data_IF_338143353952
#
_entry.id   IF_338143353952
#
_cell.length_a   1.000
_cell.length_b   1.000
_cell.length_c   1.000
_cell.angle_alpha   90.00
_cell.angle_beta   90.00
_cell.angle_gamma   90.00
#
_symmetry.space_group_name_H-M   'P 1'
#
loop_
_entity.id
_entity.type
_entity.pdbx_description
1 polymer ?
#
# COMPACT_ATOMS: atom_id res chain seq x y z
N UNK A 1 -20.33 -0.60 -3.64
CA UNK A 1 -18.43 -1.10 -4.59
C UNK A 1 -18.62 -0.84 -6.05
N UNK A 2 -19.59 -1.55 -7.07
CA UNK A 2 -19.26 -1.85 -8.22
C UNK A 2 -19.48 -0.02 -8.91
N UNK A 3 -20.98 0.00 -8.36
CA UNK A 3 -21.51 1.57 -8.82
C UNK A 3 -20.55 3.02 -8.07
N UNK A 4 -19.59 2.37 -7.19
CA UNK A 4 -18.29 3.38 -6.71
C UNK A 4 -16.93 3.41 -8.08
N UNK A 5 -16.96 2.18 -8.47
CA UNK A 5 -16.11 2.25 -9.10
C UNK A 5 -16.08 2.53 -10.59
N UNK A 6 -17.42 2.47 -11.32
CA UNK A 6 -17.63 2.73 -12.17
C UNK A 6 -18.00 4.30 -12.53
N UNK A 7 -18.09 5.01 -11.48
CA UNK A 7 -18.18 6.06 -10.96
C UNK A 7 -16.70 6.84 -11.43
N UNK A 8 -16.00 6.61 -10.84
CA UNK A 8 -14.14 6.16 -10.44
C UNK A 8 -14.01 6.53 -12.16
N UNK A 9 -14.14 5.26 -12.73
CA UNK A 9 -13.95 5.16 -14.16
C UNK A 9 -14.50 6.34 -15.35
N UNK A 10 -15.68 6.19 -15.20
CA UNK A 10 -16.52 7.70 -15.52
C UNK A 10 -15.77 8.92 -15.59
N UNK A 11 -15.90 8.94 -14.21
CA UNK A 11 -14.75 10.70 -14.12
C UNK A 11 -13.67 10.54 -14.68
N UNK A 12 -12.88 9.65 -14.64
CA UNK A 12 -11.88 9.46 -15.07
C UNK A 12 -11.55 9.77 -16.81
N UNK A 13 -13.00 9.18 -17.12
CA UNK A 13 -12.81 9.26 -18.66
C UNK A 13 -12.98 11.12 -18.95
N UNK A 14 -14.37 11.53 -18.52
CA UNK A 14 -14.23 12.85 -18.48
C UNK A 14 -12.74 14.12 -18.17
N UNK A 15 -11.73 13.41 -17.43
CA UNK A 15 -10.89 14.32 -17.19
C UNK A 15 -9.93 14.05 -18.49
N UNK A 16 -9.98 12.51 -18.45
CA UNK A 16 -8.60 12.16 -20.10
C UNK A 16 -9.59 13.15 -21.22
N UNK A 17 -10.50 13.10 -21.19
CA UNK A 17 -10.84 14.38 -22.55
C UNK A 17 -11.06 15.75 -22.55
N UNK A 18 -10.59 16.44 -21.20
CA UNK A 18 -10.12 17.46 -20.89
C UNK A 18 -9.00 18.01 -21.10
N UNK A 19 -7.97 17.02 -20.03
CA UNK A 19 -6.81 17.40 -19.78
C UNK A 19 -6.07 17.21 -20.32
N UNK A 20 -5.71 16.33 -21.71
CA UNK A 20 -5.10 15.47 -22.57
C UNK A 20 -3.81 14.63 -21.29
N UNK A 21 -3.38 14.63 -20.34
CA UNK A 21 -2.17 14.48 -19.48
C UNK A 21 -2.65 12.71 -19.00
N UNK A 22 -1.34 12.44 -19.24
CA UNK A 22 -1.75 10.70 -18.87
C UNK A 22 -1.72 10.55 -17.62
N UNK A 23 -1.41 11.31 -17.02
CA UNK A 23 -1.04 11.16 -15.04
C UNK A 23 -2.29 10.61 -14.66
N UNK A 24 -3.47 10.74 -15.09
CA UNK A 24 -4.85 11.19 -14.47
C UNK A 24 -5.23 9.36 -14.66
N UNK A 25 -4.76 9.04 -15.48
CA UNK A 25 -5.02 7.56 -15.97
C UNK A 25 -4.28 6.42 -15.25
N UNK A 26 -3.15 6.66 -14.90
CA UNK A 26 -2.41 6.06 -13.77
C UNK A 26 -2.92 5.80 -12.33
N UNK A 27 -2.75 7.34 -11.85
CA UNK A 27 -3.72 7.24 -10.57
C UNK A 27 -4.80 6.42 -10.18
N UNK A 28 -6.13 6.82 -10.92
CA UNK A 28 -7.32 6.01 -11.34
C UNK A 28 -6.86 4.81 -11.39
N UNK A 29 -6.26 4.14 -12.46
CA UNK A 29 -6.18 2.44 -12.28
C UNK A 29 -5.89 1.71 -11.21
N UNK A 30 -4.61 2.66 -10.62
CA UNK A 30 -3.67 2.68 -9.71
C UNK A 30 -4.99 2.21 -8.19
N UNK A 31 -5.83 3.66 -7.62
CA UNK A 31 -7.10 3.36 -6.91
C UNK A 31 -7.66 2.65 -6.64
N UNK A 32 -8.18 2.61 -8.47
CA UNK A 32 -9.39 1.14 -9.15
C UNK A 32 -9.16 0.08 -8.24
N UNK A 33 -7.70 -0.31 -8.45
CA UNK A 33 -7.41 -1.66 -8.42
C UNK A 33 -7.25 -1.79 -6.89
N UNK A 34 -6.54 -0.67 -5.80
CA UNK A 34 -6.87 -0.81 -4.26
C UNK A 34 -8.10 -0.97 -4.05
N UNK A 35 -9.21 -0.53 -4.35
CA UNK A 35 -10.91 0.08 -4.22
C UNK A 35 -11.48 -1.54 -4.50
N UNK A 36 -11.28 -2.34 -5.89
CA UNK A 36 -12.11 -3.42 -6.20
C UNK A 36 -11.26 -4.25 -5.25
N UNK A 37 -10.10 -4.52 -4.80
CA UNK A 37 -9.44 -5.43 -3.60
C UNK A 37 -10.19 -6.33 -2.44
N UNK A 38 -11.37 -5.87 -2.08
CA UNK A 38 -12.67 -6.57 -1.25
C UNK A 38 -13.09 -6.80 -2.59
N UNK A 39 -13.65 -6.94 -3.29
CA UNK A 39 -14.29 -7.24 -4.51
C UNK A 39 -13.85 -8.75 -5.44
N UNK A 40 -12.68 -8.46 -5.51
CA UNK A 40 -11.86 -9.15 -5.84
C UNK A 40 -11.73 -10.75 -5.42
N UNK A 41 -10.91 -10.23 -3.65
CA UNK A 41 -10.87 -10.98 -2.71
C UNK A 41 -11.92 -11.88 -2.38
N UNK A 42 -13.06 -11.43 -2.16
CA UNK A 42 -14.72 -12.19 -2.06
C UNK A 42 -14.75 -13.14 -3.13
N UNK A 43 -14.70 -12.61 -4.23
CA UNK A 43 -14.93 -13.46 -5.03
C UNK A 43 -14.53 -14.29 -5.74
N UNK A 44 -13.20 -14.48 -5.83
CA UNK A 44 -12.15 -15.33 -5.69
C UNK A 44 -11.85 -16.48 -4.27
N UNK A 45 -12.10 -16.13 -3.23
CA UNK A 45 -12.74 -16.78 -2.05
C UNK A 45 -13.83 -17.91 -2.30
N UNK A 46 -15.17 -17.13 -2.72
CA UNK A 46 -16.35 -17.52 -2.57
C UNK A 46 -16.16 -18.31 -4.06
N UNK A 47 -15.17 -18.38 -4.88
CA UNK A 47 -14.85 -19.41 -6.30
C UNK A 47 -14.42 -20.67 -5.62
N UNK A 48 -14.02 -20.20 -4.84
CA UNK A 48 -12.97 -21.62 -4.41
C UNK A 48 -14.08 -22.34 -3.72
N UNK A 49 -15.09 -21.83 -2.74
CA UNK A 49 -16.32 -22.91 -2.56
C UNK A 49 -17.07 -23.72 -3.59
N UNK A 50 -17.51 -23.31 -4.27
CA UNK A 50 -18.20 -23.88 -5.77
C UNK A 50 -16.90 -24.46 -6.52
N UNK A 51 -15.48 -24.68 -6.88
CA UNK A 51 -14.92 -25.36 -7.37
C UNK A 51 -14.04 -25.57 -6.37
N UNK A 52 -13.75 -26.40 -5.46
CA UNK A 52 -12.46 -26.43 -4.84
C UNK A 52 -11.45 -27.31 -5.55
N UNK A 53 -11.95 -28.15 -6.38
CA UNK A 53 -10.86 -28.89 -7.45
C UNK A 53 -10.02 -28.02 -8.19
N UNK A 54 -10.50 -26.22 -8.12
CA UNK A 54 -9.11 -25.38 -8.58
C UNK A 54 -9.10 -24.29 -7.43
N UNK A 55 -9.15 -24.81 -6.19
CA UNK A 55 -8.72 -23.64 -4.88
C UNK A 55 -7.40 -23.31 -5.20
N UNK A 56 -6.44 -24.08 -5.55
CA UNK A 56 -4.95 -23.56 -5.44
C UNK A 56 -4.61 -22.63 -7.03
N UNK A 57 -5.54 -22.69 -7.94
CA UNK A 57 -5.59 -21.94 -9.01
C UNK A 57 -6.29 -20.51 -8.11
N UNK A 58 -7.46 -20.49 -7.93
CA UNK A 58 -7.87 -19.21 -7.36
C UNK A 58 -7.18 -18.58 -6.32
N UNK A 59 -6.31 -19.15 -5.84
CA UNK A 59 -5.36 -18.73 -4.79
C UNK A 59 -3.80 -17.94 -5.21
N UNK A 60 -3.66 -18.88 -5.94
CA UNK A 60 -2.32 -18.36 -7.05
C UNK A 60 -2.81 -16.66 -7.84
N UNK A 61 -4.27 -16.84 -8.23
CA UNK A 61 -4.30 -15.28 -8.92
C UNK A 61 -4.83 -14.51 -7.73
N UNK A 62 -5.31 -14.70 -6.71
CA UNK A 62 -5.40 -13.86 -5.51
C UNK A 62 -4.16 -13.67 -5.22
N UNK A 63 -3.22 -14.14 -4.98
CA UNK A 63 -1.55 -14.16 -4.12
C UNK A 63 -1.40 -12.93 -5.55
N UNK A 64 -1.53 -13.12 -7.05
CA UNK A 64 -0.51 -12.07 -7.72
C UNK A 64 -1.40 -10.76 -7.42
N UNK A 65 -2.62 -11.14 -7.28
CA UNK A 65 -3.48 -9.53 -7.03
C UNK A 65 -3.26 -8.29 -5.82
N UNK A 66 -2.95 -9.59 -4.82
CA UNK A 66 -2.62 -8.87 -3.60
C UNK A 66 -1.60 -8.50 -3.78
N UNK A 67 -0.22 -8.69 -4.24
CA UNK A 67 1.39 -8.46 -5.05
C UNK A 67 0.72 -7.26 -5.95
N UNK A 68 0.17 -7.28 -6.59
CA UNK A 68 -0.04 -6.15 -7.54
C UNK A 68 -0.94 -5.21 -6.83
N UNK A 69 -1.63 -5.17 -5.52
CA UNK A 69 -2.02 -4.25 -5.00
C UNK A 69 -1.23 -3.50 -4.30
N UNK A 70 -0.45 -4.10 -3.40
CA UNK A 70 0.45 -3.56 -2.82
C UNK A 70 1.70 -2.61 -3.83
N UNK A 71 2.08 -3.24 -4.51
CA UNK A 71 2.43 -2.55 -5.97
C UNK A 71 1.52 -0.98 -6.31
N UNK A 72 0.59 -1.15 -6.65
CA UNK A 72 -0.31 0.03 -6.86
C UNK A 72 -0.28 0.71 -6.40
N UNK A 73 -0.36 0.31 -4.46
CA UNK A 73 -0.26 0.90 -3.73
C UNK A 73 1.00 2.04 -3.28
N UNK A 74 2.06 1.53 -3.25
CA UNK A 74 3.63 2.01 -3.61
C UNK A 74 3.34 3.70 -4.40
N UNK A 75 3.36 2.80 -5.90
CA UNK A 75 2.76 3.65 -6.97
C UNK A 75 2.33 5.25 -6.46
N UNK A 76 1.23 4.59 -6.14
CA UNK A 76 0.23 5.64 -5.66
C UNK A 76 0.91 6.68 -4.59
N UNK A 77 1.78 6.22 -3.51
CA UNK A 77 2.40 7.32 -2.40
C UNK A 77 3.15 8.01 -3.42
N UNK A 78 4.24 7.29 -4.36
CA UNK A 78 4.95 8.35 -5.30
C UNK A 78 4.50 9.51 -6.17
N UNK A 79 3.05 8.76 -6.29
CA UNK A 79 2.44 9.66 -7.51
C UNK A 79 1.90 10.78 -6.37
N UNK A 80 1.48 10.45 -5.21
CA UNK A 80 0.87 12.04 -4.41
C UNK A 80 2.09 12.91 -3.95
N UNK A 81 3.56 11.95 -3.75
CA UNK A 81 4.38 13.22 -3.76
C UNK A 81 4.99 13.83 -4.91
N UNK A 82 4.24 13.74 -6.10
CA UNK A 82 4.94 14.02 -7.35
C UNK A 82 5.96 13.73 -8.13
N UNK A 83 6.13 11.95 -7.97
CA UNK A 83 7.07 11.48 -9.02
C UNK A 83 8.24 11.09 -7.75
N UNK A 84 9.12 10.08 -8.57
CA UNK A 84 9.95 9.90 -8.06
C UNK A 84 11.26 10.45 -8.13
N UNK A 85 11.41 11.95 -8.63
CA UNK A 85 12.49 12.77 -8.20
C UNK A 85 12.30 13.93 -7.59
N UNK A 86 11.12 14.19 -7.20
CA UNK A 86 10.30 15.17 -6.56
C UNK A 86 10.98 14.56 -5.06
N UNK A 87 10.21 13.17 -5.35
CA UNK A 87 10.96 12.02 -3.36
C UNK A 87 11.93 12.09 -3.18
N UNK A 88 12.82 11.68 -4.02
CA UNK A 88 13.99 12.23 -4.20
C UNK A 88 14.57 13.32 -3.27
N UNK A 89 14.50 14.37 -4.16
CA UNK A 89 14.34 15.93 -3.57
C UNK A 89 13.58 16.13 -2.11
N UNK A 90 12.61 15.80 -1.88
CA UNK A 90 11.79 16.04 -0.44
C UNK A 90 12.86 14.90 0.31
N UNK A 91 13.49 13.96 0.15
CA UNK A 91 14.56 13.45 1.29
C UNK A 91 15.70 13.93 1.28
N UNK A 92 15.98 14.75 0.65
CA UNK A 92 17.80 15.29 0.29
C UNK A 92 17.94 16.33 2.10
N UNK A 93 16.25 16.44 2.46
CA UNK A 93 16.85 17.41 3.48
C UNK A 93 16.03 16.75 5.31
N UNK A 94 15.89 15.60 4.96
CA UNK A 94 15.00 14.62 6.15
C UNK A 94 15.88 13.63 7.05
N UNK A 95 15.73 14.29 8.32
CA UNK A 95 16.50 13.60 9.20
C UNK A 95 15.46 12.08 9.02
N UNK A 96 15.53 10.98 8.48
CA UNK A 96 14.97 9.80 9.11
C UNK A 96 15.19 9.00 10.54
N UNK A 97 14.27 9.42 11.37
CA UNK A 97 14.09 8.64 12.56
C UNK A 97 13.20 7.54 12.71
N UNK A 98 13.42 6.63 11.55
CA UNK A 98 12.02 4.75 12.17
C UNK A 98 12.52 4.70 13.27
N UNK A 99 11.21 4.69 14.21
CA UNK A 99 11.31 4.42 15.15
C UNK A 99 10.06 2.55 14.99
N UNK A 100 11.23 1.62 14.10
CA UNK A 100 10.67 1.17 13.98
C UNK A 100 11.06 0.26 14.93
N UNK A 101 10.55 -0.42 16.04
CA UNK A 101 11.04 -1.37 16.98
C UNK A 101 11.49 -2.37 16.41
N UNK A 102 13.14 -2.70 16.99
CA UNK A 102 13.81 -3.91 16.46
C UNK A 102 13.14 -5.28 17.05
N UNK A 103 12.16 -5.29 17.84
CA UNK A 103 11.58 -6.16 18.59
C UNK A 103 11.24 -7.71 17.90
N UNK A 104 11.42 -7.92 16.46
CA UNK A 104 11.26 -9.15 15.32
C UNK A 104 12.37 -9.58 15.95
N UNK A 105 12.15 -10.96 16.27
CA UNK A 105 12.87 -11.45 17.28
C UNK A 105 13.97 -12.52 15.51
N UNK A 106 13.30 -12.43 14.43
CA UNK A 106 13.89 -12.63 13.44
C UNK A 106 14.86 -12.44 12.83
N UNK A 107 15.97 -13.31 12.49
CA UNK A 107 17.28 -12.61 11.94
C UNK A 107 17.20 -12.42 10.12
N UNK A 108 15.88 -12.30 9.42
CA UNK A 108 15.49 -11.77 8.41
C UNK A 108 15.59 -9.92 8.73
N UNK A 109 14.87 -9.92 10.19
CA UNK A 109 14.58 -8.53 10.06
C UNK A 109 15.96 -7.50 10.46
N UNK A 110 16.41 -8.25 11.00
CA UNK A 110 18.00 -7.67 11.49
C UNK A 110 18.65 -7.54 10.04
N UNK A 111 18.59 -8.39 9.22
CA UNK A 111 19.43 -7.94 7.76
C UNK A 111 18.49 -6.84 6.88
N UNK A 112 17.30 -6.65 6.98
CA UNK A 112 16.69 -5.56 6.33
C UNK A 112 16.70 -4.39 7.13
N UNK A 113 17.22 -4.63 8.59
CA UNK A 113 17.47 -3.39 9.29
C UNK A 113 18.75 -3.40 8.91
N UNK A 114 19.57 -3.59 9.08
CA UNK A 114 21.64 -3.66 8.75
C UNK A 114 21.16 -2.51 6.96
N UNK A 115 20.85 -3.36 6.34
CA UNK A 115 20.48 -2.80 4.84
C UNK A 115 19.64 -1.36 4.83
N UNK A 116 19.03 -0.88 5.84
CA UNK A 116 18.31 0.51 5.79
C UNK A 116 18.63 1.43 6.74
N UNK A 117 19.78 0.61 8.24
CA UNK A 117 20.75 1.69 8.88
C UNK A 117 21.78 2.04 8.33
N UNK A 118 21.86 2.43 7.12
CA UNK A 118 22.51 2.59 6.37
C UNK A 118 23.03 4.61 6.32
N UNK A 119 23.11 5.12 7.19
CA UNK A 119 23.69 6.49 7.57
C UNK A 119 22.78 7.04 7.51
N UNK A 120 22.25 7.96 9.13
CA UNK A 120 21.10 8.59 9.82
C UNK A 120 21.41 10.15 8.63
N UNK A 121 22.32 9.99 8.26
CA UNK A 121 22.85 11.65 7.96
C UNK A 121 22.80 12.11 6.16
N UNK A 122 21.93 11.07 5.37
CA UNK A 122 21.75 11.57 4.23
C UNK A 122 21.14 10.04 3.49
N UNK A 123 19.74 10.53 3.28
CA UNK A 123 19.04 9.53 2.46
C UNK A 123 19.17 10.16 0.76
N UNK A 124 19.82 8.95 0.39
CA UNK A 124 19.95 8.72 -0.67
C UNK A 124 19.70 7.80 -1.90
N UNK A 125 19.38 8.42 -3.35
CA UNK A 125 18.99 7.75 -4.34
C UNK A 125 18.79 6.44 -3.99
N UNK A 126 19.77 5.69 -3.33
CA UNK A 126 19.69 4.11 -3.40
C UNK A 126 18.69 3.55 -2.16
N UNK A 127 18.64 4.64 -1.38
CA UNK A 127 17.07 4.22 -0.28
C UNK A 127 15.95 4.15 -1.03
N UNK A 128 15.67 5.05 -1.52
CA UNK A 128 14.46 4.62 -2.49
C UNK A 128 14.09 3.67 -3.59
N UNK A 129 15.66 2.93 -4.05
CA UNK A 129 16.00 1.66 -4.94
C UNK A 129 15.69 0.82 -3.95
N UNK A 130 16.21 0.45 -2.99
CA UNK A 130 15.77 -0.42 -1.84
C UNK A 130 14.59 -0.27 -1.42
N UNK A 131 13.58 0.61 -1.19
CA UNK A 131 12.31 0.58 -0.71
C UNK A 131 11.60 -0.31 -2.43
N UNK A 132 11.38 0.44 -3.20
CA UNK A 132 11.65 -0.09 -4.88
C UNK A 132 11.24 -1.83 -4.50
N UNK A 133 12.84 -1.87 -4.57
CA UNK A 133 12.91 -3.72 -5.00
C UNK A 133 12.31 -4.59 -3.64
N UNK A 134 11.93 -4.05 -2.38
CA UNK A 134 11.21 -4.37 -0.90
C UNK A 134 10.01 -4.63 -1.74
N UNK A 135 9.12 -4.02 -2.36
CA UNK A 135 7.77 -3.90 -2.51
C UNK A 135 7.43 -4.83 -4.07
N UNK A 136 8.80 -4.17 -4.87
CA UNK A 136 8.45 -5.39 -6.18
C UNK A 136 8.94 -6.92 -6.08
N UNK A 137 9.60 -7.25 -4.95
CA UNK A 137 10.03 -8.69 -5.07
C UNK A 137 8.90 -9.24 -4.54
N UNK A 138 8.04 -8.42 -3.55
CA UNK A 138 6.59 -9.25 -2.80
C UNK A 138 5.78 -9.68 -4.80
N UNK A 139 5.65 -8.84 -5.66
CA UNK A 139 5.02 -8.65 -6.57
C UNK A 139 4.84 -9.91 -7.28
N UNK A 140 6.19 -10.62 -7.50
CA UNK A 140 6.93 -11.75 -8.18
C UNK A 140 7.11 -12.85 -7.39
N UNK A 141 7.49 -12.70 -5.67
CA UNK A 141 7.31 -13.64 -5.13
C UNK A 141 5.82 -14.48 -4.25
N UNK A 142 4.66 -13.26 -3.86
CA UNK A 142 3.77 -14.12 -3.64
C UNK A 142 3.16 -15.21 -5.05
N UNK A 143 2.24 -14.73 -6.07
CA UNK A 143 2.04 -15.50 -6.63
C UNK A 143 3.22 -16.91 -6.98
N UNK A 144 4.36 -16.72 -7.41
CA UNK A 144 5.86 -17.69 -7.49
C UNK A 144 5.97 -18.95 -6.07
N UNK A 145 5.44 -18.06 -4.91
CA UNK A 145 5.44 -19.48 -3.66
C UNK A 145 4.11 -19.72 -3.65
N UNK A 146 3.01 -19.30 -3.90
CA UNK A 146 1.78 -19.78 -4.33
C UNK A 146 1.72 -21.00 -5.33
N UNK A 147 2.20 -20.70 -6.45
CA UNK A 147 2.63 -22.11 -7.34
C UNK A 147 3.71 -23.29 -6.49
N UNK A 148 4.46 -22.55 -5.62
CA UNK A 148 5.27 -23.72 -4.88
C UNK A 148 4.46 -24.36 -4.14
N UNK A 149 3.92 -23.93 -3.10
CA UNK A 149 2.83 -24.56 -2.06
C UNK A 149 1.85 -25.70 -2.54
N UNK A 150 2.28 -25.69 -4.16
CA UNK A 150 1.10 -26.58 -4.96
C UNK A 150 1.98 -28.13 -5.20
N UNK A 151 3.04 -27.85 -5.44
CA UNK A 151 3.96 -28.54 -5.18
C UNK A 151 4.96 -29.63 -3.99
N UNK A 152 5.00 -28.67 -3.16
CA UNK A 152 5.37 -29.03 -1.73
C UNK A 152 4.88 -28.18 -0.84
N UNK A 153 3.73 -29.04 0.06
CA UNK A 153 3.56 -28.33 1.03
C UNK A 153 3.97 -28.92 2.50
N UNK A 154 4.82 -27.63 2.40
CA UNK A 154 5.54 -27.23 3.42
C UNK A 154 5.72 -26.14 4.22
N UNK A 155 5.86 -25.93 5.24
CA UNK A 155 5.76 -25.11 6.33
C UNK A 155 6.67 -24.09 6.28
N UNK A 156 7.78 -24.49 5.50
CA UNK A 156 8.64 -23.02 5.17
C UNK A 156 8.60 -22.37 3.89
N UNK A 157 7.68 -22.94 3.36
CA UNK A 157 7.33 -21.94 2.07
C UNK A 157 6.20 -21.01 2.51
N UNK A 158 5.50 -21.10 3.43
CA UNK A 158 5.06 -20.24 4.05
C UNK A 158 5.32 -19.50 4.98
N UNK A 159 6.45 -19.94 5.59
CA UNK A 159 7.44 -18.76 6.57
C UNK A 159 7.89 -17.70 5.46
N UNK A 160 8.44 -18.10 4.21
CA UNK A 160 9.14 -17.78 3.23
C UNK A 160 7.89 -16.29 2.68
N UNK A 161 6.79 -16.60 2.48
CA UNK A 161 5.72 -16.06 1.89
C UNK A 161 5.20 -14.94 2.92
N UNK A 162 5.35 -15.07 4.39
CA UNK A 162 4.62 -14.07 5.40
C UNK A 162 6.19 -13.09 5.71
N UNK A 163 7.95 -13.79 5.23
CA UNK A 163 8.41 -13.03 5.45
C UNK A 163 9.00 -11.87 4.24
N UNK A 164 8.17 -12.36 3.21
CA UNK A 164 8.59 -12.03 1.86
C UNK A 164 7.42 -10.84 2.17
N UNK A 165 5.99 -10.83 2.32
CA UNK A 165 5.13 -10.02 2.72
C UNK A 165 5.39 -9.30 4.10
N UNK A 166 6.24 -9.16 5.03
CA UNK A 166 6.82 -8.22 6.14
C UNK A 166 7.52 -7.42 5.38
N UNK A 167 8.52 -7.99 4.57
CA UNK A 167 9.62 -7.34 3.67
C UNK A 167 8.69 -5.72 3.16
N UNK A 168 8.24 -6.57 2.33
CA UNK A 168 7.19 -5.24 1.44
C UNK A 168 6.71 -4.06 2.33
N UNK A 169 5.94 -4.77 3.13
CA UNK A 169 5.21 -3.95 4.37
C UNK A 169 6.22 -3.25 5.04
N UNK A 170 7.48 -3.37 5.44
CA UNK A 170 8.48 -2.47 6.13
C UNK A 170 8.69 -1.70 4.86
N UNK A 171 9.08 -2.03 3.35
CA UNK A 171 9.11 -1.07 2.75
C UNK A 171 7.99 0.02 2.47
N UNK A 172 7.26 -0.51 2.18
CA UNK A 172 5.83 0.30 2.83
C UNK A 172 5.79 1.50 3.88
N UNK A 173 6.06 1.21 4.94
CA UNK A 173 6.15 2.05 6.36
C UNK A 173 7.37 2.74 5.98
N UNK A 174 8.61 2.64 5.71
CA UNK A 174 9.59 3.87 5.21
C UNK A 174 9.48 4.81 4.21
N UNK A 175 8.66 3.99 3.32
CA UNK A 175 7.88 5.45 2.23
C UNK A 175 6.72 5.94 3.27
N UNK A 176 6.30 5.49 3.55
CA UNK A 176 5.18 5.89 4.44
C UNK A 176 5.46 7.91 5.36
N UNK A 177 6.71 6.98 6.15
CA UNK A 177 7.16 7.90 6.86
C UNK A 177 7.55 9.03 6.26
N UNK A 178 8.43 8.53 5.20
CA UNK A 178 9.21 9.82 4.22
C UNK A 178 8.28 10.67 3.64
N UNK A 179 6.67 10.15 3.44
CA UNK A 179 5.66 10.88 2.90
C UNK A 179 5.31 11.61 3.71
N UNK A 180 5.10 11.40 5.14
CA UNK A 180 3.96 11.16 6.08
C UNK A 180 3.66 13.04 5.95
N UNK A 181 4.77 13.78 5.94
CA UNK A 181 4.07 15.74 6.04
C UNK A 181 3.57 15.78 4.82
N UNK A 182 3.92 15.19 3.46
CA UNK A 182 3.63 15.74 2.43
C UNK A 182 1.71 15.19 2.36
N UNK A 183 2.08 13.87 2.58
CA UNK A 183 0.26 13.26 2.67
C UNK A 183 -0.60 13.39 3.78
N UNK A 184 -0.48 14.10 5.07
CA UNK A 184 -0.59 14.53 5.77
C UNK A 184 -2.23 14.94 5.78
N UNK A 185 -2.40 15.64 4.94
CA UNK A 185 -3.74 16.42 3.85
C UNK A 185 -4.76 15.31 3.54
N UNK A 186 -4.36 14.19 3.16
CA UNK A 186 -4.41 13.51 2.21
C UNK A 186 -5.35 11.90 2.80
N UNK A 187 -4.96 12.25 4.12
CA UNK A 187 -5.23 11.10 5.35
C UNK A 187 -4.13 9.94 5.05
N UNK A 188 -3.02 9.96 4.66
CA UNK A 188 -2.04 8.53 4.09
C UNK A 188 -1.86 7.71 5.43
N UNK A 189 -2.09 7.79 6.29
CA UNK A 189 -2.12 6.92 7.23
C UNK A 189 -3.41 6.11 7.21
N UNK A 190 -4.06 6.74 7.14
CA UNK A 190 -5.74 5.83 6.82
C UNK A 190 -5.55 4.90 5.68
N UNK A 191 -5.39 5.20 4.68
CA UNK A 191 -5.07 5.08 3.21
C UNK A 191 -4.43 3.39 3.70
N UNK A 192 -3.05 3.68 4.54
CA UNK A 192 -2.03 2.38 4.79
C UNK A 192 -2.48 1.56 5.40
N UNK A 193 -3.26 1.84 6.86
CA UNK A 193 -3.74 1.04 7.70
C UNK A 193 -4.97 0.47 7.53
N UNK A 194 -5.43 0.99 5.77
CA UNK A 194 -6.44 -0.12 5.46
C UNK A 194 -5.93 -1.20 4.72
N UNK A 195 -4.72 -0.89 3.71
CA UNK A 195 -4.40 -1.73 3.01
C UNK A 195 -3.56 -2.76 4.01
N UNK A 196 -2.92 -2.44 5.35
CA UNK A 196 -2.30 -3.44 5.88
C UNK A 196 -3.26 -4.09 6.83
N UNK A 197 -4.40 -4.08 6.86
CA UNK A 197 -5.20 -4.46 8.00
C UNK A 197 -6.22 -5.57 6.95
N UNK A 198 -6.38 -5.67 6.14
CA UNK A 198 -7.27 -5.99 5.39
C UNK A 198 -6.33 -7.07 4.35
N UNK A 199 -4.84 -6.94 3.86
CA UNK A 199 -4.56 -7.86 3.69
C UNK A 199 -3.57 -8.78 4.25
N UNK A 200 -2.87 -8.44 5.81
CA UNK A 200 -2.25 -9.09 6.72
C UNK A 200 -3.39 -9.50 7.61
N UNK A 201 -4.74 -9.16 7.72
CA UNK A 201 -5.51 -9.42 8.69
C UNK A 201 -6.17 -10.79 7.86
N UNK A 202 -6.29 -10.87 6.80
CA UNK A 202 -6.58 -12.42 5.57
C UNK A 202 -6.13 -13.50 6.11
N UNK A 203 -4.21 -13.09 5.57
CA UNK A 203 -3.55 -14.59 5.71
C UNK A 203 -3.12 -14.53 7.09
N UNK A 204 -3.28 -14.18 7.96
CA UNK A 204 -3.30 -14.34 9.41
C UNK A 204 -4.24 -14.84 9.87
N UNK A 205 -5.36 -14.86 9.56
CA UNK A 205 -6.89 -15.52 9.88
C UNK A 205 -6.90 -16.79 8.81
N UNK A 206 -6.36 -16.60 7.73
CA UNK A 206 -5.86 -18.24 7.07
C UNK A 206 -5.64 -19.15 7.65
N UNK A 207 -4.17 -18.73 7.99
CA UNK A 207 -3.30 -19.54 8.78
C UNK A 207 -3.86 -20.25 9.94
N UNK A 208 -4.33 -19.42 11.30
CA UNK A 208 -5.21 -19.60 12.07
C UNK A 208 -6.27 -20.85 12.10
N UNK A 209 -6.92 -20.38 10.86
CA UNK A 209 -8.16 -21.44 10.71
C UNK A 209 -7.53 -22.44 10.14
N UNK A 210 -6.45 -22.47 9.19
CA UNK A 210 -5.81 -23.87 8.85
C UNK A 210 -5.65 -24.83 9.87
N UNK A 211 -4.45 -23.96 11.14
CA UNK A 211 -4.34 -24.58 12.06
C UNK A 211 -4.80 -25.04 13.07
N UNK A 212 -6.36 -24.46 13.40
CA UNK A 212 -7.31 -24.94 14.32
C UNK A 212 -8.56 -26.44 13.64
N UNK A 213 -8.22 -26.11 12.43
CA UNK A 213 -9.35 -27.06 11.45
C UNK A 213 -9.13 -28.73 11.85
N UNK A 214 -9.00 -29.11 12.53
CA UNK A 214 -8.40 -30.84 12.93
C UNK A 214 -9.35 -31.66 13.08
N UNK A 215 -10.42 -30.74 13.33
CA UNK A 215 -12.00 -32.11 12.92
C UNK A 215 -12.07 -32.75 11.57
N UNK A 216 -11.81 -34.10 11.58
CA UNK A 216 -11.82 -34.71 10.28
C UNK A 216 -13.17 -35.25 10.19
N UNK A 217 -14.08 -34.26 8.49
CA UNK A 217 -15.44 -34.75 8.43
C UNK A 217 -15.19 -36.13 7.28
N UNK A 218 -16.23 -36.83 7.37
CA UNK A 218 -16.51 -38.64 6.53
C UNK A 218 -16.30 -38.39 5.00
N UNK A 219 -16.88 -36.99 4.47
CA UNK A 219 -16.77 -36.45 3.61
C UNK A 219 -15.71 -35.44 2.64
N UNK A 220 -14.79 -34.71 3.34
CA UNK A 220 -14.30 -33.91 3.08
C UNK A 220 -12.61 -34.25 3.61
N UNK A 221 -11.71 -33.84 3.17
CA UNK A 221 -10.21 -33.26 3.67
C UNK A 221 -10.66 -32.29 4.51
N UNK A 222 -9.72 -32.10 5.93
CA UNK A 222 -9.44 -31.04 6.40
C UNK A 222 -8.56 -29.76 5.81
N UNK A 223 -7.95 -29.89 4.89
CA UNK A 223 -7.58 -28.92 4.23
C UNK A 223 -8.38 -28.26 3.04
N UNK A 224 -9.72 -28.60 2.91
CA UNK A 224 -10.77 -27.82 2.11
C UNK A 224 -11.77 -27.38 2.89
N UNK A 225 -11.67 -28.09 4.16
CA UNK A 225 -12.74 -27.73 5.24
C UNK A 225 -11.98 -25.96 5.89
N UNK A 226 -11.10 -26.44 6.05
CA UNK A 226 -9.75 -25.19 6.64
C UNK A 226 -10.05 -23.85 5.44
N UNK A 227 -9.99 -23.95 4.36
CA UNK A 227 -9.90 -23.31 2.94
C UNK A 227 -11.33 -22.71 2.91
N UNK A 228 -11.99 -23.47 3.05
CA UNK A 228 -13.74 -23.06 3.46
C UNK A 228 -14.01 -22.36 4.43
N UNK A 229 -13.09 -22.41 5.40
CA UNK A 229 -13.86 -21.23 6.81
C UNK A 229 -12.86 -20.09 6.80
N UNK A 230 -11.89 -20.28 6.30
CA UNK A 230 -10.86 -19.38 5.47
C UNK A 230 -11.60 -18.36 4.59
N UNK A 231 -11.92 -19.28 3.85
CA UNK A 231 -12.45 -17.62 3.29
C UNK A 231 -14.10 -17.35 2.99
N UNK A 232 -15.01 -17.70 4.11
CA UNK A 232 -16.11 -17.28 5.04
C UNK A 232 -15.58 -16.41 5.64
N UNK A 233 -14.88 -16.58 6.88
CA UNK A 233 -14.08 -15.29 7.42
C UNK A 233 -13.67 -14.32 6.90
N UNK A 234 -12.48 -15.17 5.85
CA UNK A 234 -11.81 -13.55 4.92
C UNK A 234 -13.02 -12.59 4.33
N UNK A 235 -14.52 -13.37 3.73
CA UNK A 235 -15.40 -12.00 2.96
C UNK A 235 -16.22 -11.76 4.11
N UNK A 236 -16.57 -12.11 5.16
CA UNK A 236 -16.99 -11.18 6.35
C UNK A 236 -15.85 -10.07 6.76
N UNK A 237 -14.69 -10.30 6.90
CA UNK A 237 -13.95 -9.33 7.06
C UNK A 237 -13.40 -8.37 6.12
N UNK A 238 -14.02 -8.44 4.89
CA UNK A 238 -13.89 -7.52 3.45
C UNK A 238 -14.99 -6.53 3.68
N UNK A 239 -15.93 -6.57 4.17
CA UNK A 239 -17.66 -5.73 4.59
C UNK A 239 -16.83 -4.48 4.83
N UNK A 240 -16.79 -4.70 6.51
CA UNK A 240 -15.50 -3.49 7.28
C UNK A 240 -14.69 -2.71 6.59
N UNK A 241 -13.83 -3.76 5.54
CA UNK A 241 -12.58 -3.10 4.88
C UNK A 241 -13.48 -1.90 4.02
N UNK A 242 -14.18 -2.92 2.99
CA UNK A 242 -14.58 -2.02 2.41
C UNK A 242 -15.53 -0.57 2.16
N UNK A 243 -16.22 -0.62 3.55
CA UNK A 243 -16.33 0.76 4.60
C UNK A 243 -15.22 1.53 4.48
N UNK A 244 -14.00 0.85 5.42
CA UNK A 244 -12.78 2.00 5.33
C UNK A 244 -12.36 2.37 4.23
N UNK A 245 -11.97 1.77 2.95
CA UNK A 245 -11.32 2.11 1.86
C UNK A 245 -12.59 2.90 1.26
N UNK A 246 -14.09 3.48 1.53
CA UNK A 246 -14.77 3.80 1.03
C UNK A 246 -14.20 5.75 1.40
N UNK A 247 -14.03 5.07 2.73
CA UNK A 247 -13.87 6.41 3.82
C UNK A 247 -12.34 6.90 3.44
N UNK A 248 -11.66 6.38 3.28
CA UNK A 248 -10.02 6.58 3.00
C UNK A 248 -9.51 7.18 1.86
N UNK A 249 -10.38 6.83 0.59
CA UNK A 249 -10.28 6.72 -0.68
C UNK A 249 -11.57 7.37 -1.43
N UNK A 250 -11.68 8.42 -0.87
CA UNK A 250 -13.22 9.26 -1.54
C UNK A 250 -13.20 9.95 -2.97
N UNK A 251 -13.99 9.80 -3.53
CA UNK A 251 -13.85 9.96 -5.18
C UNK A 251 -13.64 11.71 -5.44
N UNK A 252 -14.03 12.69 -4.44
CA UNK A 252 -13.38 14.33 -4.29
C UNK A 252 -12.14 14.56 -4.43
N UNK A 253 -11.41 13.12 -4.60
CA UNK A 253 -9.42 13.38 -4.15
C UNK A 253 -9.33 13.23 -5.91
N UNK A 254 -9.96 12.37 -6.75
CA UNK A 254 -9.43 12.49 -7.94
C UNK A 254 -10.05 13.94 -8.89
N UNK A 255 -11.29 14.50 -8.30
CA UNK A 255 -11.50 15.85 -8.31
C UNK A 255 -10.59 16.81 -8.80
N UNK A 256 -10.15 16.81 -7.11
CA UNK A 256 -9.14 18.09 -6.56
C UNK A 256 -7.74 17.94 -7.80
N UNK A 257 -7.08 16.80 -7.82
CA UNK A 257 -5.59 16.42 -8.64
C UNK A 257 -6.19 16.62 -10.16
N UNK A 258 -7.33 16.81 -10.64
CA UNK A 258 -7.55 16.84 -11.89
C UNK A 258 -7.72 18.31 -12.06
N UNK A 259 -8.20 19.18 -11.19
CA UNK A 259 -8.49 20.75 -11.33
C UNK A 259 -6.90 21.55 -11.21
N UNK A 260 -6.21 21.11 -10.11
CA UNK A 260 -4.97 21.32 -9.61
C UNK A 260 -4.06 21.14 -11.42
N UNK A 261 -4.02 20.19 -12.10
CA UNK A 261 -3.40 19.74 -12.83
C UNK A 261 -3.72 20.32 -14.26
N UNK A 262 -5.03 20.75 -14.63
CA UNK A 262 -5.49 21.69 -15.41
C UNK A 262 -5.13 23.36 -15.65
N UNK A 263 -4.75 23.72 -13.89
CA UNK A 263 -4.68 24.91 -13.76
C UNK A 263 -2.90 24.96 -14.02
N UNK A 264 -2.04 24.06 -14.28
CA UNK A 264 -0.51 24.09 -14.52
C UNK A 264 -0.29 24.59 -15.88
N UNK A 265 -1.24 23.69 -16.68
CA UNK A 265 -1.38 23.51 -17.93
C UNK A 265 -1.92 24.73 -18.99
N UNK A 266 -2.58 25.60 -18.24
CA UNK A 266 -3.00 27.12 -18.92
C UNK A 266 -1.46 27.92 -19.24
N UNK A 267 -0.98 28.07 -19.99
CA UNK A 267 -0.36 29.11 -20.92
C UNK A 267 -1.25 30.74 -20.33
N UNK A 268 -1.11 30.80 -19.33
CA UNK A 268 -1.47 32.14 -18.42
C UNK A 268 0.10 32.63 -18.34
N UNK A 269 0.40 33.59 -18.83
CA UNK A 269 1.35 34.64 -18.91
C UNK A 269 1.07 35.56 -17.88
N UNK A 270 0.23 35.83 -17.01
CA UNK A 270 -0.76 35.93 -15.88
C UNK A 270 0.37 35.41 -14.52
N UNK A 271 1.42 35.90 -14.18
CA UNK A 271 2.40 35.26 -12.78
C UNK A 271 1.59 35.63 -11.57
N UNK A 272 0.82 37.01 -11.37
CA UNK A 272 0.32 37.27 -9.81
C UNK A 272 -0.37 36.12 -9.28
N UNK A 273 -1.20 35.38 -10.30
CA UNK A 273 -1.99 34.69 -9.40
C UNK A 273 -1.60 33.63 -9.03
N UNK A 274 -0.22 33.10 -9.06
CA UNK A 274 0.20 31.90 -8.28
C UNK A 274 0.29 31.39 -7.17
N UNK A 275 -0.93 32.23 -5.86
CA UNK A 275 -0.56 32.16 -4.62
C UNK A 275 -1.79 30.98 -4.32
N UNK A 276 -1.86 30.31 -5.52
CA UNK A 276 -3.01 29.19 -5.16
C UNK A 276 -2.41 28.09 -5.32
N UNK A 277 -0.94 27.44 -6.37
CA UNK A 277 -0.41 26.47 -6.72
C UNK A 277 1.06 26.49 -5.58
N UNK A 278 1.01 27.88 -4.71
CA UNK A 278 2.17 27.97 -3.74
C UNK A 278 1.94 27.50 -2.47
N UNK A 279 0.51 26.66 -2.85
CA UNK A 279 0.36 25.85 -1.10
C UNK A 279 1.02 24.63 -1.77
N UNK A 280 1.53 24.21 -2.78
CA UNK A 280 2.45 23.16 -2.76
C UNK A 280 4.13 23.37 -2.70
N UNK A 281 4.67 24.80 -2.92
CA UNK A 281 5.77 25.45 -2.70
C UNK A 281 6.02 25.46 -1.57
N UNK A 282 5.18 25.87 -0.62
CA UNK A 282 5.16 26.28 0.63
C UNK A 282 5.23 25.40 1.66
N UNK A 283 4.86 24.09 1.32
CA UNK A 283 5.34 22.92 1.81
C UNK A 283 6.50 22.08 1.47
N UNK A 284 7.40 22.81 0.09
CA UNK A 284 8.70 22.96 0.10
C UNK A 284 9.42 23.36 0.26
N UNK A 285 9.06 24.87 0.63
CA UNK A 285 10.31 25.44 1.96
C UNK A 285 10.73 25.02 2.67
N UNK A 286 12.32 24.58 2.99
CA UNK A 286 12.39 23.73 4.28
C UNK A 286 11.95 24.60 5.51
N UNK A 287 11.35 24.03 6.77
CA UNK A 287 11.19 25.14 7.80
C UNK A 287 12.89 25.04 8.58
N UNK A 288 13.61 26.12 7.73
CA UNK A 288 14.25 26.69 8.77
C UNK A 288 14.17 27.72 9.60
N UNK A 289 13.41 26.84 10.72
CA UNK A 289 12.74 27.20 12.05
C UNK A 289 13.94 27.50 12.76
N UNK A 290 14.70 28.19 12.37
CA UNK A 290 15.81 28.74 13.65
C UNK A 290 15.26 29.80 14.41
N UNK A 291 14.30 29.61 15.37
CA UNK A 291 13.78 29.93 16.41
C UNK A 291 14.84 29.89 17.76
N UNK A 292 15.14 31.06 18.26
CA UNK A 292 16.27 30.71 19.11
C UNK A 292 15.38 30.93 20.57
N UNK A 293 14.34 30.72 20.79
CA UNK A 293 13.55 30.67 21.84
C UNK A 293 13.60 29.24 22.70
N UNK A 294 14.31 28.12 22.40
CA UNK A 294 14.61 26.66 23.45
C UNK A 294 15.69 27.44 24.44
N UNK A 295 15.96 28.52 24.90
CA UNK A 295 16.92 29.03 26.07
C UNK A 295 16.47 29.23 27.66
N UNK A 296 14.99 29.00 27.73
CA UNK A 296 14.44 30.06 28.48
C UNK A 296 13.71 28.42 29.68
N UNK A 297 13.94 26.76 29.81
CA UNK A 297 13.19 25.94 30.63
C UNK A 297 14.40 24.94 30.42
N UNK A 298 15.53 25.15 31.25
CA UNK A 298 16.41 24.66 32.11
C UNK A 298 16.99 25.21 33.26
N UNK A 299 16.54 26.54 33.91
CA UNK A 299 16.86 26.90 35.18
C UNK A 299 15.82 27.04 35.82
N UNK A 300 15.59 25.17 36.62
CA UNK A 300 14.81 25.34 37.90
C UNK A 300 13.95 24.02 37.92
N UNK A 301 15.34 23.10 38.20
CA UNK A 301 14.70 21.87 39.22
C UNK A 301 16.84 21.57 39.61
#
# INVERSE_FOLDING_TARGET
MLRYYTKIFALGNTIRAKSKTIFVLEHISRTGAIVLLPVVICSLSLATLFVPRQASTWQVIKAAYEGYCFYSFYRLLVYYVGGGEKLVNSLQGSRLQVWAPTASPCRFFLLFYKLTNTSHNNVNVTTFWRVEFLVTQFVVAAPTLAVFKIVIDDGFVHKLEMTSMLACMYGLFILMYLTHDALHHLQGHGKFWTMKIGLLGVGIMYNAVQEHTTQSYPNYSTHIMGSAYAATIASVLMVPLSFAIKHFFPIDELKRDSSCAQHCNGDSDDWDDKRGCDLISIIAAPTSLDSPQRQLITSRV
#
